data_IF_440286952255
#
_entry.id   IF_440286952255
#
_cell.length_a   1.000
_cell.length_b   1.000
_cell.length_c   1.000
_cell.angle_alpha   90.00
_cell.angle_beta   90.00
_cell.angle_gamma   90.00
#
_symmetry.space_group_name_H-M   'P 1'
#
loop_
_entity.id
_entity.type
_entity.pdbx_description
1 polymer ?
#
# COMPACT_ATOMS: atom_id res chain seq x y z
N UNK A 1 26.35 -0.64 9.90
CA UNK A 1 25.21 0.05 8.44
C UNK A 1 23.96 0.38 9.09
N UNK A 2 23.73 1.61 8.95
CA UNK A 2 22.45 2.49 9.65
C UNK A 2 21.26 2.40 8.74
N UNK A 3 20.40 1.09 8.99
CA UNK A 3 19.04 0.80 8.45
C UNK A 3 18.55 2.12 8.22
N UNK A 4 17.74 2.39 7.45
CA UNK A 4 16.61 3.55 6.79
C UNK A 4 16.20 4.09 8.06
N UNK A 5 16.64 5.02 8.35
CA UNK A 5 15.86 5.89 9.38
C UNK A 5 14.76 7.27 8.62
N UNK A 6 13.49 7.08 8.70
CA UNK A 6 12.96 8.76 8.34
C UNK A 6 12.83 9.14 9.44
N UNK A 7 13.93 10.02 9.75
CA UNK A 7 13.82 11.15 10.56
C UNK A 7 12.67 12.42 10.07
N UNK A 8 11.64 12.33 11.26
CA UNK A 8 10.73 13.59 10.66
C UNK A 8 11.12 15.02 10.89
N UNK A 9 11.91 15.51 9.76
CA UNK A 9 13.06 16.38 9.30
C UNK A 9 12.40 16.83 7.65
N UNK A 10 12.23 17.97 7.81
CA UNK A 10 12.25 18.80 5.76
C UNK A 10 13.77 18.28 5.69
N UNK A 11 14.76 18.40 6.53
CA UNK A 11 16.24 18.13 6.04
C UNK A 11 16.48 16.80 5.12
N UNK A 12 16.08 15.76 6.02
CA UNK A 12 16.54 14.75 5.88
C UNK A 12 15.11 14.04 5.29
N UNK A 13 14.56 14.63 4.64
CA UNK A 13 13.26 14.17 3.20
C UNK A 13 13.69 14.93 2.11
N UNK A 14 14.65 16.19 1.96
CA UNK A 14 15.20 16.13 0.87
C UNK A 14 16.28 15.79 0.64
N UNK A 15 17.76 15.59 1.62
CA UNK A 15 18.74 14.92 1.69
C UNK A 15 18.33 13.70 0.33
N UNK A 16 17.13 12.91 1.17
CA UNK A 16 16.91 11.32 0.57
C UNK A 16 16.23 11.43 -0.56
N UNK A 17 15.42 12.67 -0.61
CA UNK A 17 15.12 12.78 -2.33
C UNK A 17 16.34 13.22 -3.45
N UNK A 18 17.18 13.99 -2.52
CA UNK A 18 18.31 14.63 -3.66
C UNK A 18 18.98 13.53 -4.49
N UNK A 19 19.54 12.62 -3.33
CA UNK A 19 20.22 11.13 -3.84
C UNK A 19 19.15 10.29 -4.50
N UNK A 20 17.86 10.37 -4.05
CA UNK A 20 16.96 9.21 -5.62
C UNK A 20 16.98 9.81 -6.61
N UNK A 21 17.01 10.75 -6.94
CA UNK A 21 16.66 11.89 -8.28
C UNK A 21 17.35 11.14 -9.26
N UNK A 22 18.56 10.73 -9.01
CA UNK A 22 19.62 10.63 -10.17
C UNK A 22 19.12 9.01 -10.67
N UNK A 23 18.90 8.38 -10.04
CA UNK A 23 18.13 6.89 -10.14
C UNK A 23 16.89 6.53 -10.83
N UNK A 24 15.51 8.09 -10.32
CA UNK A 24 14.16 7.94 -10.63
C UNK A 24 13.85 7.54 -12.24
N UNK A 25 14.81 7.60 -13.12
CA UNK A 25 14.36 6.92 -14.64
C UNK A 25 14.32 5.79 -14.75
N UNK A 26 15.23 5.24 -15.75
CA UNK A 26 15.41 3.98 -16.38
C UNK A 26 15.66 2.89 -14.93
N UNK A 27 17.09 3.17 -14.17
CA UNK A 27 17.24 2.28 -12.81
C UNK A 27 16.80 1.73 -12.41
N UNK A 28 15.04 3.03 -11.77
CA UNK A 28 14.20 2.49 -10.63
C UNK A 28 13.25 1.55 -11.58
N UNK A 29 12.90 1.99 -12.86
CA UNK A 29 11.75 1.29 -13.72
C UNK A 29 12.24 -0.30 -13.85
N UNK A 30 13.36 -0.38 -13.55
CA UNK A 30 14.25 -1.87 -13.98
C UNK A 30 14.17 -2.73 -12.37
N UNK A 31 14.85 -2.25 -11.74
CA UNK A 31 14.99 -2.66 -10.11
C UNK A 31 13.67 -2.54 -9.14
N UNK A 32 12.79 -1.51 -9.26
CA UNK A 32 12.24 -1.06 -8.33
C UNK A 32 11.08 -2.12 -7.91
N UNK A 33 11.06 -3.75 -8.57
CA UNK A 33 10.48 -4.69 -8.04
C UNK A 33 11.02 -5.73 -7.27
N UNK A 34 12.49 -5.26 -7.03
CA UNK A 34 13.64 -6.47 -5.95
C UNK A 34 13.24 -5.53 -4.61
N UNK A 35 13.05 -6.72 -3.82
CA UNK A 35 13.04 -6.24 -2.21
C UNK A 35 14.50 -7.05 -2.47
N UNK A 36 15.18 -6.02 -1.26
CA UNK A 36 17.18 -6.30 -1.23
C UNK A 36 16.79 -6.43 0.31
N UNK A 37 15.82 -6.16 1.30
CA UNK A 37 15.86 -6.50 2.56
C UNK A 37 15.69 -4.76 3.17
N UNK A 38 15.39 -5.14 4.33
CA UNK A 38 15.28 -3.89 5.36
C UNK A 38 16.64 -2.82 5.36
N UNK A 39 17.78 -3.66 5.22
CA UNK A 39 19.28 -2.87 5.07
C UNK A 39 19.63 -1.73 3.94
N UNK A 40 19.28 -2.83 2.98
CA UNK A 40 19.12 -1.85 1.45
C UNK A 40 18.17 -2.03 0.46
N UNK A 41 17.94 -0.28 0.10
CA UNK A 41 16.78 0.03 -0.36
C UNK A 41 17.38 1.18 -1.81
N UNK A 42 18.55 0.53 -2.00
CA UNK A 42 18.86 1.70 -2.79
C UNK A 42 18.21 1.71 -4.35
N UNK A 43 17.69 0.19 -4.78
CA UNK A 43 16.73 0.25 -5.90
C UNK A 43 15.38 1.42 -5.68
N UNK A 44 14.83 1.78 -4.70
CA UNK A 44 13.55 2.61 -4.77
C UNK A 44 13.51 3.80 -4.05
N UNK A 45 12.97 4.44 -3.94
CA UNK A 45 12.89 6.02 -3.35
C UNK A 45 12.94 5.81 -1.79
N UNK A 46 11.89 5.21 -1.55
CA UNK A 46 11.53 4.54 0.31
C UNK A 46 11.09 6.37 0.81
N UNK A 47 10.53 7.48 -0.03
CA UNK A 47 10.18 8.55 0.23
C UNK A 47 8.82 8.65 1.08
N UNK A 48 7.89 7.54 1.20
CA UNK A 48 6.32 7.10 1.13
C UNK A 48 6.05 8.17 2.36
N UNK A 49 6.85 8.11 3.55
CA UNK A 49 6.65 8.72 5.03
C UNK A 49 7.04 9.63 5.28
N UNK A 50 7.52 10.70 4.51
CA UNK A 50 7.33 12.08 3.58
C UNK A 50 5.94 12.54 3.49
N UNK A 51 6.13 11.81 2.23
CA UNK A 51 5.26 11.95 1.08
C UNK A 51 3.48 12.22 2.10
N UNK A 52 3.66 11.11 2.95
CA UNK A 52 2.46 10.65 3.81
C UNK A 52 2.22 11.89 4.58
N UNK A 53 3.15 12.69 5.16
CA UNK A 53 3.24 13.60 6.30
C UNK A 53 3.35 15.15 5.71
N UNK A 54 2.97 14.94 4.17
CA UNK A 54 3.39 16.30 3.65
C UNK A 54 4.48 17.09 4.15
N UNK A 55 5.99 16.48 4.14
CA UNK A 55 6.92 17.04 4.25
C UNK A 55 7.82 17.49 2.82
N UNK A 56 6.85 16.12 2.32
CA UNK A 56 7.42 16.20 0.15
C UNK A 56 6.18 15.99 0.03
N UNK A 57 5.99 17.17 -1.37
CA UNK A 57 4.48 16.94 -1.89
C UNK A 57 4.76 16.37 -3.05
N UNK A 58 3.56 15.09 -3.67
CA UNK A 58 3.57 14.87 -4.73
C UNK A 58 3.84 15.36 -5.91
N UNK A 59 3.65 16.86 -5.77
CA UNK A 59 3.67 17.71 -7.01
C UNK A 59 5.22 18.03 -7.28
N UNK A 60 5.95 18.73 -6.18
CA UNK A 60 7.44 18.95 -6.01
C UNK A 60 8.14 17.38 -6.68
N UNK A 61 7.93 16.39 -5.76
CA UNK A 61 8.78 15.05 -6.15
C UNK A 61 8.85 15.03 -7.66
N UNK A 62 7.38 14.91 -8.08
CA UNK A 62 7.30 14.93 -9.70
C UNK A 62 8.23 15.61 -10.65
N UNK A 63 7.93 17.30 -10.39
CA UNK A 63 8.35 18.04 -10.76
C UNK A 63 9.56 18.03 -11.41
N UNK A 64 10.37 18.11 -9.71
CA UNK A 64 11.69 18.06 -9.90
C UNK A 64 12.22 17.12 -10.47
N UNK A 65 11.97 15.41 -10.62
CA UNK A 65 12.27 14.12 -11.14
C UNK A 65 12.29 14.29 -12.69
N UNK A 66 11.01 15.26 -13.18
CA UNK A 66 11.06 15.89 -14.49
C UNK A 66 12.35 16.64 -15.58
N UNK A 67 12.52 17.72 -14.55
CA UNK A 67 13.46 18.17 -14.67
C UNK A 67 14.82 17.84 -14.99
N UNK A 68 14.63 16.47 -14.16
CA UNK A 68 16.17 15.86 -14.54
C UNK A 68 16.02 14.22 -15.73
N UNK A 69 15.01 13.93 -15.60
CA UNK A 69 14.43 12.90 -16.66
C UNK A 69 13.19 13.48 -17.37
N UNK A 70 13.45 12.43 -18.66
CA UNK A 70 11.92 12.64 -19.73
C UNK A 70 10.78 11.58 -18.62
N UNK A 71 9.77 11.87 -19.22
CA UNK A 71 8.44 11.24 -18.72
C UNK A 71 8.57 10.04 -19.49
N UNK A 72 9.57 9.68 -20.58
CA UNK A 72 9.07 8.38 -20.79
C UNK A 72 10.07 7.43 -20.46
N UNK A 73 11.45 7.85 -19.50
CA UNK A 73 11.96 7.59 -18.85
C UNK A 73 11.95 7.29 -17.11
N UNK A 74 11.37 8.48 -16.59
CA UNK A 74 11.14 8.43 -15.54
C UNK A 74 9.09 7.49 -15.24
N UNK A 75 8.36 7.58 -16.23
CA UNK A 75 7.12 6.90 -16.33
C UNK A 75 6.73 6.09 -15.27
N UNK A 76 7.53 5.40 -14.85
CA UNK A 76 7.27 3.93 -13.75
C UNK A 76 7.43 4.99 -12.32
N UNK A 77 7.90 5.23 -12.02
CA UNK A 77 8.16 6.41 -10.99
C UNK A 77 6.69 7.46 -10.69
N UNK A 78 7.02 8.05 -11.93
CA UNK A 78 5.60 9.40 -11.92
C UNK A 78 4.52 8.55 -11.23
N UNK A 79 4.06 7.66 -12.20
CA UNK A 79 2.73 6.48 -12.23
C UNK A 79 2.78 6.15 -10.63
N UNK A 80 3.70 5.89 -9.96
CA UNK A 80 3.79 5.66 -8.55
C UNK A 80 3.78 6.60 -7.42
N UNK A 81 3.96 7.78 -7.67
CA UNK A 81 3.44 9.09 -7.24
C UNK A 81 2.43 9.58 -7.05
N UNK A 82 1.59 9.20 -8.45
CA UNK A 82 0.06 9.71 -9.04
C UNK A 82 -0.86 8.63 -8.21
N UNK A 83 -0.27 7.25 -8.20
CA UNK A 83 -1.41 6.65 -7.78
C UNK A 83 -1.93 6.60 -6.36
N UNK A 84 -1.35 8.00 -5.54
CA UNK A 84 -0.99 8.45 -3.98
C UNK A 84 -2.36 9.11 -4.29
N UNK A 85 -2.37 10.05 -5.54
CA UNK A 85 -3.33 11.59 -5.56
C UNK A 85 -5.01 10.27 -5.75
N UNK A 86 -4.53 9.54 -6.93
CA UNK A 86 -5.69 8.75 -7.67
C UNK A 86 -6.37 7.82 -6.30
N UNK A 87 -5.61 7.04 -5.46
CA UNK A 87 -6.64 6.77 -4.56
C UNK A 87 -7.11 7.29 -3.56
N UNK A 88 -6.85 8.53 -3.14
CA UNK A 88 -7.22 9.95 -2.71
C UNK A 88 -8.78 10.58 -2.91
N UNK A 89 -8.23 10.51 -4.11
CA UNK A 89 -9.94 10.87 -4.66
C UNK A 89 -10.58 10.07 -4.89
N UNK A 90 -10.63 8.86 -5.40
CA UNK A 90 -11.19 7.26 -5.39
C UNK A 90 -12.36 7.31 -3.96
N UNK A 91 -11.18 7.14 -3.38
CA UNK A 91 -12.21 6.90 -1.80
C UNK A 91 -12.59 8.18 -1.34
N UNK A 92 -13.07 9.40 -1.50
CA UNK A 92 -13.48 10.20 -0.90
C UNK A 92 -14.55 10.51 -1.98
N UNK A 93 -14.81 10.18 -3.07
CA UNK A 93 -16.03 10.11 -4.24
C UNK A 93 -16.41 9.15 -3.94
N UNK A 94 -16.09 7.94 -2.70
CA UNK A 94 -16.81 6.91 -2.26
C UNK A 94 -16.52 6.11 -0.79
N UNK A 95 -17.55 7.66 -0.31
CA UNK A 95 -16.89 7.39 1.13
C UNK A 95 -17.56 5.85 1.95
N UNK A 96 -18.67 5.46 1.29
CA UNK A 96 -19.39 4.10 1.90
C UNK A 96 -17.98 3.23 1.95
N UNK A 97 -17.44 3.49 1.34
CA UNK A 97 -16.32 2.00 1.36
C UNK A 97 -15.24 1.91 2.45
N UNK A 98 -14.94 3.18 2.67
CA UNK A 98 -14.35 3.36 3.99
C UNK A 98 -15.28 3.53 5.54
N UNK A 99 -16.21 3.54 5.28
CA UNK A 99 -17.74 3.36 6.35
C UNK A 99 -17.70 1.69 6.83
N UNK A 100 -18.28 0.76 5.66
CA UNK A 100 -18.01 -0.43 5.64
C UNK A 100 -16.89 -0.90 6.13
N UNK A 101 -15.92 -0.48 5.41
CA UNK A 101 -14.71 -1.01 5.80
C UNK A 101 -14.13 -0.71 7.80
N UNK A 102 -14.47 0.23 8.04
CA UNK A 102 -14.64 0.44 9.48
C UNK A 102 -15.97 -0.29 9.96
N UNK A 103 -16.47 -0.61 9.59
CA UNK A 103 -17.92 -1.08 10.66
C UNK A 103 -17.93 -2.84 10.70
N UNK A 104 -16.89 -3.06 9.52
CA UNK A 104 -16.91 -4.65 9.80
C UNK A 104 -15.51 -4.99 10.48
N UNK A 105 -14.24 -3.86 10.53
CA UNK A 105 -13.45 -4.23 11.43
C UNK A 105 -13.86 -4.06 13.09
N UNK A 106 -14.94 -3.67 13.23
CA UNK A 106 -15.24 -3.45 14.51
C UNK A 106 -15.91 -4.70 14.82
N UNK A 107 -16.89 -5.05 14.20
CA UNK A 107 -17.55 -6.57 14.20
C UNK A 107 -16.65 -7.47 14.27
N UNK A 108 -15.49 -7.38 13.72
CA UNK A 108 -14.38 -8.61 13.61
C UNK A 108 -13.26 -8.22 15.12
N UNK A 109 -12.60 -7.05 15.50
CA UNK A 109 -12.21 -6.77 16.77
C UNK A 109 -13.35 -7.64 17.98
N UNK A 110 -14.50 -7.19 18.43
CA UNK A 110 -15.58 -8.09 18.49
C UNK A 110 -15.61 -9.46 18.92
N UNK A 111 -15.31 -9.84 17.80
CA UNK A 111 -15.11 -11.69 17.28
C UNK A 111 -13.93 -12.02 17.90
N UNK A 112 -13.21 -11.28 17.46
CA UNK A 112 -11.27 -11.69 18.04
C UNK A 112 -11.61 -11.54 19.83
N UNK A 113 -12.05 -10.50 20.68
CA UNK A 113 -12.09 -10.53 21.68
C UNK A 113 -13.45 -11.35 22.85
N UNK A 114 -14.34 -11.75 21.54
CA UNK A 114 -14.71 -13.08 22.17
C UNK A 114 -14.12 -14.37 22.20
N UNK A 115 -12.83 -14.46 22.08
CA UNK A 115 -11.94 -15.67 21.84
C UNK A 115 -12.25 -16.91 21.12
N UNK A 116 -12.23 -16.81 19.87
CA UNK A 116 -12.53 -18.07 19.17
C UNK A 116 -11.09 -18.59 18.62
N UNK A 117 -10.90 -19.84 17.74
CA UNK A 117 -9.91 -19.98 17.10
C UNK A 117 -8.79 -18.97 16.52
N UNK A 118 -10.25 -18.30 15.76
CA UNK A 118 -9.62 -17.26 15.08
C UNK A 118 -9.16 -16.22 15.30
N UNK A 119 -9.28 -15.96 17.15
CA UNK A 119 -8.06 -15.20 17.41
C UNK A 119 -7.03 -15.57 17.65
N UNK A 120 -6.73 -16.56 18.24
CA UNK A 120 -5.22 -17.25 17.95
C UNK A 120 -4.14 -17.12 16.56
N UNK A 121 -5.32 -17.43 15.84
CA UNK A 121 -5.03 -17.18 14.26
C UNK A 121 -4.21 -16.45 13.84
N UNK A 122 -5.08 -14.95 14.42
CA UNK A 122 -4.65 -13.88 14.09
C UNK A 122 -3.79 -13.03 14.91
N UNK A 123 -3.42 -13.40 16.23
CA UNK A 123 -2.63 -13.24 16.96
C UNK A 123 -1.11 -13.56 16.28
N UNK A 124 -0.80 -14.97 16.14
CA UNK A 124 -0.12 -15.42 15.47
C UNK A 124 0.56 -14.95 14.08
N UNK A 125 -0.44 -15.05 13.40
CA UNK A 125 0.35 -14.12 12.42
C UNK A 125 0.32 -12.38 12.54
N UNK A 126 -0.55 -11.86 13.41
CA UNK A 126 0.42 -10.82 13.54
C UNK A 126 1.81 -10.73 14.47
N UNK A 127 2.01 -11.72 14.90
CA UNK A 127 3.26 -11.59 16.11
C UNK A 127 4.60 -12.26 14.84
N UNK A 128 4.09 -13.20 13.71
CA UNK A 128 5.11 -13.19 12.92
C UNK A 128 5.02 -14.74 13.21
N UNK A 129 4.39 -15.91 13.77
CA UNK A 129 4.23 -17.26 14.19
C UNK A 129 4.11 -18.03 13.27
N UNK A 130 4.06 -18.09 11.81
CA UNK A 130 3.20 -18.50 11.42
C UNK A 130 3.94 -19.77 10.45
N UNK A 131 4.97 -19.95 10.70
CA UNK A 131 5.65 -20.44 10.02
C UNK A 131 6.12 -20.87 8.34
N UNK A 132 5.79 -19.43 7.98
CA UNK A 132 5.83 -19.10 6.57
C UNK A 132 6.89 -18.22 7.19
N UNK A 133 8.33 -18.62 6.94
CA UNK A 133 9.56 -17.44 6.75
C UNK A 133 9.57 -16.72 6.03
N UNK A 134 9.05 -16.23 4.99
CA UNK A 134 8.74 -14.63 4.58
C UNK A 134 7.92 -14.11 5.29
N UNK A 135 6.55 -14.57 5.50
CA UNK A 135 5.75 -13.56 6.25
C UNK A 135 6.56 -13.30 7.22
N UNK A 136 6.91 -14.12 8.15
CA UNK A 136 7.37 -13.83 9.84
C UNK A 136 8.78 -13.00 10.06
N UNK A 137 9.42 -13.25 8.63
CA UNK A 137 10.35 -12.00 8.13
C UNK A 137 9.90 -10.60 8.18
N UNK A 138 8.54 -10.36 7.37
CA UNK A 138 8.22 -9.36 7.14
C UNK A 138 7.34 -8.72 8.18
N UNK A 139 6.99 -9.39 9.33
CA UNK A 139 5.74 -8.87 10.07
C UNK A 139 7.14 -8.42 11.27
N UNK A 140 8.29 -8.87 11.22
CA UNK A 140 9.19 -8.53 12.20
C UNK A 140 9.77 -6.94 11.46
N UNK A 141 10.13 -7.08 10.21
CA UNK A 141 10.40 -5.78 9.68
C UNK A 141 9.76 -5.39 9.67
N UNK A 142 8.32 -4.82 9.25
CA UNK A 142 6.92 -3.92 9.41
C UNK A 142 7.41 -3.29 11.06
N UNK A 143 7.63 -4.45 11.58
CA UNK A 143 7.09 -3.51 13.28
C UNK A 143 8.33 -2.96 13.96
N UNK A 144 9.73 -3.48 13.09
CA UNK A 144 11.07 -2.60 13.60
C UNK A 144 10.80 -1.52 12.86
N UNK A 145 10.78 -1.36 11.67
CA UNK A 145 11.14 -0.50 10.96
C UNK A 145 9.59 0.09 10.52
N UNK A 146 8.74 0.37 10.31
CA UNK A 146 7.55 0.77 10.31
C UNK A 146 7.11 0.86 8.90
N UNK A 147 7.97 0.07 7.60
CA UNK A 147 7.64 0.20 6.47
C UNK A 147 8.41 -1.04 5.81
N UNK A 148 7.28 -1.49 4.88
CA UNK A 148 7.95 -2.63 3.62
C UNK A 148 7.86 -2.42 2.63
N UNK A 149 8.73 -2.99 1.77
CA UNK A 149 8.58 -2.93 -0.08
C UNK A 149 7.10 -3.08 -0.64
N UNK A 150 7.13 -2.03 -1.80
CA UNK A 150 5.79 -2.06 -1.92
C UNK A 150 5.48 -4.13 -2.77
N UNK A 151 6.17 -4.66 -3.44
CA UNK A 151 5.91 -5.60 -3.58
C UNK A 151 5.58 -6.86 -2.35
N UNK A 152 6.55 -6.41 -1.56
CA UNK A 152 5.96 -7.28 0.04
C UNK A 152 4.86 -7.03 0.43
N UNK A 153 4.55 -5.88 0.36
CA UNK A 153 2.83 -5.67 0.90
C UNK A 153 2.09 -6.53 0.20
N UNK A 154 2.16 -6.39 -1.30
CA UNK A 154 0.92 -6.92 -2.33
C UNK A 154 1.29 -8.53 -2.00
N UNK A 155 2.40 -9.62 -1.76
CA UNK A 155 2.54 -10.58 -1.20
C UNK A 155 2.15 -10.71 0.71
N UNK A 156 2.61 -10.23 1.38
CA UNK A 156 2.20 -10.18 3.20
C UNK A 156 0.31 -9.86 2.82
N UNK A 157 -0.25 -9.26 1.96
CA UNK A 157 -1.51 -9.56 1.87
C UNK A 157 -1.96 -10.42 1.10
N UNK A 158 -1.87 -10.76 0.25
CA UNK A 158 -1.91 -12.14 -0.42
C UNK A 158 -1.94 -12.99 0.71
N UNK A 159 -0.81 -13.54 1.16
CA UNK A 159 -0.17 -14.69 2.27
C UNK A 159 -1.54 -14.28 3.23
N UNK A 160 -2.03 -13.45 3.95
CA UNK A 160 -2.80 -12.70 4.94
C UNK A 160 -4.00 -13.48 4.65
N UNK A 161 -4.72 -13.34 3.05
CA UNK A 161 -6.10 -13.29 3.19
C UNK A 161 -6.32 -14.85 2.60
N UNK A 162 -5.52 -15.60 1.92
CA UNK A 162 -5.68 -16.49 0.97
C UNK A 162 -4.83 -17.64 1.71
N UNK A 163 -3.47 -17.80 2.11
CA UNK A 163 -3.32 -18.52 2.85
C UNK A 163 -3.56 -19.17 4.08
N UNK A 164 -3.84 -17.65 4.91
CA UNK A 164 -4.12 -17.76 6.45
C UNK A 164 -5.71 -17.49 6.65
N UNK A 165 -6.21 -17.55 5.51
CA UNK A 165 -7.53 -17.23 5.06
C UNK A 165 -8.05 -15.97 6.24
N UNK A 166 -7.56 -14.52 6.36
CA UNK A 166 -7.79 -14.22 8.00
C UNK A 166 -8.67 -12.74 7.13
N UNK A 167 -9.16 -12.58 7.63
CA UNK A 167 -9.99 -10.94 7.23
C UNK A 167 -9.55 -10.36 6.35
N UNK A 168 -9.71 -9.15 5.43
CA UNK A 168 -8.49 -8.35 4.98
C UNK A 168 -8.44 -7.55 5.76
N UNK A 169 -9.71 -7.04 6.14
CA UNK A 169 -9.84 -6.02 7.60
C UNK A 169 -8.87 -5.77 8.65
N UNK A 170 -8.66 -6.70 9.03
CA UNK A 170 -7.57 -6.84 9.87
C UNK A 170 -6.51 -6.76 9.63
N UNK A 171 -5.89 -7.62 8.31
CA UNK A 171 -4.74 -7.47 7.81
C UNK A 171 -4.22 -5.77 7.60
N UNK A 172 -5.52 -5.07 6.94
CA UNK A 172 -5.53 -3.89 6.50
C UNK A 172 -5.40 -2.79 7.47
N UNK A 173 -5.72 -2.95 8.66
CA UNK A 173 -5.68 -2.24 10.22
C UNK A 173 -4.68 -2.63 11.09
N UNK A 174 -3.46 -4.26 10.49
CA UNK A 174 -2.62 -4.42 11.05
C UNK A 174 -1.16 -3.59 10.33
N UNK A 175 -1.88 -3.50 9.28
CA UNK A 175 -0.70 -2.53 7.91
C UNK A 175 -0.69 -0.65 8.82
N UNK A 176 -2.10 -0.48 8.89
CA UNK A 176 -2.53 1.33 9.34
C UNK A 176 -2.07 1.32 10.30
N UNK A 177 -1.96 0.58 11.48
CA UNK A 177 -1.02 0.54 13.42
C UNK A 177 0.43 0.85 13.18
N UNK A 178 1.29 -0.33 11.67
CA UNK A 178 2.03 -0.15 12.00
C UNK A 178 3.28 0.24 10.92
N UNK A 179 2.44 0.82 10.16
CA UNK A 179 2.89 2.00 8.72
C UNK A 179 3.38 3.10 9.30
N UNK A 180 4.11 3.81 9.23
CA UNK A 180 4.98 4.82 8.99
C UNK A 180 4.41 5.77 7.74
N UNK A 181 4.30 5.39 6.28
CA UNK A 181 3.12 5.88 5.80
C UNK A 181 1.68 5.53 5.61
N UNK A 182 1.26 4.85 6.39
CA UNK A 182 0.01 4.42 6.43
C UNK A 182 -1.20 5.74 6.23
N UNK A 183 -1.78 5.21 5.19
CA UNK A 183 -2.73 6.19 4.13
C UNK A 183 -4.04 5.34 4.60
N UNK A 184 -5.14 6.08 4.97
CA UNK A 184 -6.48 5.27 4.59
C UNK A 184 -6.98 4.65 3.40
N UNK A 185 -6.71 5.81 2.56
CA UNK A 185 -7.49 5.30 0.92
C UNK A 185 -6.28 4.44 0.09
N UNK A 186 -4.87 4.45 0.16
CA UNK A 186 -3.84 3.76 -0.42
C UNK A 186 -3.65 2.01 0.58
N UNK A 187 -3.97 2.56 2.20
CA UNK A 187 -3.61 1.08 2.53
C UNK A 187 -4.88 0.47 2.23
N UNK A 188 -6.26 0.85 2.39
CA UNK A 188 -7.87 0.18 2.39
C UNK A 188 -8.22 -0.22 0.77
N UNK A 189 -7.81 0.69 -0.26
CA UNK A 189 -7.84 0.13 -1.14
C UNK A 189 -6.53 -0.81 -2.15
N UNK A 190 -5.42 -0.55 -1.90
CA UNK A 190 -4.53 -2.11 -2.20
C UNK A 190 -5.00 -3.05 -1.26
N UNK A 191 -5.40 -3.11 -0.18
CA UNK A 191 -5.98 -4.30 0.44
C UNK A 191 -7.21 -5.28 -0.35
N UNK A 192 -7.66 -3.76 -0.86
CA UNK A 192 -8.98 -4.18 -1.19
C UNK A 192 -9.11 -5.40 -3.06
N UNK A 193 -7.63 -4.42 -3.47
CA UNK A 193 -7.21 -4.73 -4.56
C UNK A 193 -6.58 -6.04 -4.60
N UNK A 194 -5.79 -6.38 -3.59
CA UNK A 194 -5.41 -7.49 -3.78
C UNK A 194 -6.48 -9.24 -3.19
N UNK A 195 -7.37 -8.66 -2.78
CA UNK A 195 -8.97 -9.35 -1.95
C UNK A 195 -9.66 -9.40 -3.77
N UNK A 196 -9.22 -8.98 -4.54
CA UNK A 196 -10.34 -9.21 -5.74
C UNK A 196 -11.63 -8.39 -5.67
N UNK A 197 -11.73 -7.10 -4.60
CA UNK A 197 -13.02 -6.14 -4.42
C UNK A 197 -12.96 -4.98 -4.75
N UNK A 198 -11.78 -4.65 -5.78
CA UNK A 198 -11.37 -3.39 -6.07
C UNK A 198 -11.48 -3.37 -7.52
N UNK A 199 -11.44 -4.25 -8.30
CA UNK A 199 -11.62 -5.17 -9.27
C UNK A 199 -12.44 -5.94 -9.33
N UNK A 200 -13.63 -6.08 -9.81
CA UNK A 200 -14.36 -7.44 -9.51
C UNK A 200 -13.67 -8.94 -10.31
N UNK A 201 -13.22 -9.67 -9.39
CA UNK A 201 -12.79 -11.03 -10.27
C UNK A 201 -11.53 -11.04 -10.39
N UNK A 202 -10.83 -10.31 -10.18
CA UNK A 202 -9.27 -10.19 -10.09
C UNK A 202 -8.16 -9.86 -8.95
N UNK A 203 -7.96 -11.01 -8.51
CA UNK A 203 -7.11 -11.41 -7.18
C UNK A 203 -5.91 -11.08 -7.31
N UNK A 204 -5.17 -10.53 -6.44
CA UNK A 204 -3.35 -10.93 -6.96
C UNK A 204 -3.09 -12.19 -5.91
N UNK A 205 -2.87 -13.00 -6.59
CA UNK A 205 -2.09 -14.75 -5.75
C UNK A 205 -0.39 -14.18 -5.42
N UNK A 206 0.16 -14.10 -4.01
CA UNK A 206 1.39 -14.77 -4.41
C UNK A 206 1.68 -16.08 -4.79
N UNK A 207 3.19 -15.59 -5.60
CA UNK A 207 3.36 -16.85 -6.11
C UNK A 207 4.90 -16.91 -5.55
N UNK A 208 5.45 -18.30 -5.20
CA UNK A 208 6.49 -18.83 -4.93
C UNK A 208 7.93 -18.60 -5.70
N UNK A 209 8.11 -18.32 -7.11
CA UNK A 209 8.65 -18.10 -7.94
C UNK A 209 8.69 -16.61 -8.39
N UNK A 210 7.78 -15.92 -7.63
CA UNK A 210 7.54 -14.50 -8.10
C UNK A 210 8.35 -14.13 -6.28
N UNK A 211 8.25 -14.27 -5.58
CA UNK A 211 8.86 -13.83 -3.95
C UNK A 211 10.36 -14.32 -4.10
N UNK A 212 10.61 -15.64 -4.58
CA UNK A 212 12.29 -16.25 -5.17
C UNK A 212 12.74 -15.04 -5.50
N UNK A 213 12.56 -14.96 -7.12
CA UNK A 213 13.42 -13.79 -8.10
C UNK A 213 13.28 -12.58 -7.43
N UNK A 214 12.04 -11.89 -7.01
CA UNK A 214 12.11 -10.26 -6.74
C UNK A 214 12.93 -10.61 -5.22
N UNK A 215 13.29 -11.42 -4.55
CA UNK A 215 14.09 -11.38 -3.11
C UNK A 215 15.22 -11.92 -3.06
N UNK A 216 15.85 -12.45 -4.60
CA UNK A 216 16.89 -12.62 -5.29
C UNK A 216 17.59 -14.14 -4.17
N UNK A 217 16.76 -14.98 -3.93
CA UNK A 217 16.20 -16.24 -3.61
C UNK A 217 16.59 -16.81 -1.99
N UNK A 218 16.14 -15.35 -1.44
CA UNK A 218 16.19 -14.75 0.44
C UNK A 218 15.19 -15.81 0.49
N UNK A 219 14.50 -16.16 0.24
CA UNK A 219 13.03 -17.50 0.77
C UNK A 219 12.93 -17.99 -0.44
N UNK A 220 11.95 -19.52 0.53
CA UNK A 220 11.74 -20.25 -0.53
C UNK A 220 10.57 -20.94 -0.16
N UNK A 221 9.14 -20.29 -0.40
CA UNK A 221 7.88 -20.80 -0.50
C UNK A 221 7.26 -21.47 -1.02
N UNK A 222 8.06 -22.78 -1.30
CA UNK A 222 7.59 -23.85 -2.32
C UNK A 222 6.34 -24.33 -1.38
N UNK A 223 5.70 -25.24 -1.55
CA UNK A 223 4.13 -25.54 -0.77
C UNK A 223 3.88 -24.73 0.10
N UNK A 224 4.08 -23.71 0.27
CA UNK A 224 3.43 -22.83 1.61
C UNK A 224 2.58 -22.21 1.46
N UNK A 225 2.45 -21.92 0.36
CA UNK A 225 1.30 -20.74 -0.09
C UNK A 225 0.17 -20.81 -0.59
N UNK A 226 -1.03 -20.44 -1.15
CA UNK A 226 -2.26 -21.19 -1.07
C UNK A 226 -2.05 -21.06 -3.01
N UNK A 227 -2.35 -22.21 -3.32
CA UNK A 227 -2.85 -22.01 -5.12
C UNK A 227 -3.58 -20.92 -5.94
N UNK A 228 -4.81 -20.76 -5.41
CA UNK A 228 -5.41 -20.22 -5.42
C UNK A 228 -6.18 -19.44 -4.62
N UNK A 229 -6.59 -17.94 -5.44
CA UNK A 229 -7.43 -17.23 -4.38
C UNK A 229 -8.91 -17.31 -4.75
N UNK A 230 -9.25 -18.16 -4.13
CA UNK A 230 -10.46 -18.42 -3.71
C UNK A 230 -11.34 -16.86 -3.27
N UNK A 231 -12.44 -16.52 -4.30
CA UNK A 231 -13.47 -15.38 -4.24
C UNK A 231 -13.92 -14.95 -3.02
N UNK A 232 -13.74 -13.86 -2.34
CA UNK A 232 -14.43 -13.27 -1.05
C UNK A 232 -15.98 -13.78 -1.31
N UNK A 233 -16.56 -13.65 0.07
CA UNK A 233 -18.20 -13.67 -0.47
C UNK A 233 -18.74 -12.49 -1.07
N UNK A 234 -19.67 -12.25 -2.20
CA UNK A 234 -20.10 -11.09 -2.56
C UNK A 234 -21.12 -10.73 -1.91
N UNK A 235 -21.56 -10.94 -0.75
CA UNK A 235 -22.52 -10.88 0.17
C UNK A 235 -21.45 -9.63 1.85
N UNK A 236 -20.76 -10.00 1.53
CA UNK A 236 -19.90 -9.06 2.42
C UNK A 236 -19.40 -7.74 1.95
N UNK A 237 -19.69 -7.30 0.60
CA UNK A 237 -19.06 -5.98 0.25
C UNK A 237 -20.51 -5.92 -1.10
N UNK A 238 -21.24 -5.01 -0.72
CA UNK A 238 -22.48 -4.79 -1.24
C UNK A 238 -21.16 -4.65 -2.81
N UNK A 239 -22.02 -4.28 -4.24
CA UNK A 239 -21.09 -3.91 -5.50
C UNK A 239 -21.51 -2.10 -5.19
N UNK A 240 -19.80 -1.58 -5.67
CA UNK A 240 -19.54 -0.37 -6.07
C UNK A 240 -20.73 0.32 -6.72
N UNK A 241 -21.26 1.59 -5.73
CA UNK A 241 -22.33 2.42 -6.63
C UNK A 241 -21.47 2.84 -8.14
N UNK A 242 -21.91 3.29 -8.84
CA UNK A 242 -21.66 3.77 -10.48
C UNK A 242 -21.61 5.23 -9.50
N UNK A 243 -20.28 5.57 -10.27
CA UNK A 243 -19.89 7.23 -10.24
C UNK A 243 -20.85 7.88 -10.37
N UNK A 244 -21.75 8.53 -9.57
CA UNK A 244 -22.53 9.69 -10.32
C UNK A 244 -21.89 11.18 -10.47
N UNK A 245 -21.24 11.06 -11.69
CA UNK A 245 -20.88 12.55 -12.50
C UNK A 245 -21.73 13.35 -12.05
N UNK A 246 -21.57 14.18 -10.84
CA UNK A 246 -22.62 15.31 -10.91
C UNK A 246 -21.95 16.44 -11.89
N UNK A 247 -22.78 16.96 -12.49
CA UNK A 247 -22.43 17.77 -14.11
C UNK A 247 -21.99 17.08 -15.16
N UNK A 248 -21.94 17.76 -15.90
CA UNK A 248 -21.06 17.89 -17.47
C UNK A 248 -19.44 18.52 -16.72
N UNK A 249 -18.70 18.30 -17.19
CA UNK A 249 -17.24 18.80 -17.21
C UNK A 249 -17.27 19.21 -18.26
N UNK A 250 -17.18 20.82 -18.12
CA UNK A 250 -17.44 21.84 -19.08
C UNK A 250 -15.24 22.19 -20.01
N UNK A 251 -15.50 22.26 -20.85
CA UNK A 251 -14.20 22.88 -21.22
C UNK A 251 -13.77 23.46 -19.98
N UNK A 252 -14.36 24.86 -19.59
CA UNK A 252 -13.53 25.65 -18.45
C UNK A 252 -13.35 25.47 -17.22
N UNK A 253 -13.47 23.83 -16.66
CA UNK A 253 -13.34 22.88 -15.90
C UNK A 253 -11.96 23.25 -15.69
N UNK A 254 -10.83 22.99 -15.74
CA UNK A 254 -10.00 23.01 -15.26
C UNK A 254 -9.64 21.84 -14.85
N UNK A 255 -9.28 20.99 -15.10
CA UNK A 255 -9.30 19.66 -14.46
C UNK A 255 -8.07 19.57 -13.99
N UNK A 256 -7.06 20.55 -13.71
CA UNK A 256 -5.85 20.74 -12.35
C UNK A 256 -6.12 21.67 -11.72
N UNK A 257 -7.31 22.00 -11.31
CA UNK A 257 -7.87 23.01 -10.19
C UNK A 257 -8.83 22.66 -9.48
N UNK A 258 -8.82 21.58 -8.89
CA UNK A 258 -9.93 20.60 -8.11
C UNK A 258 -10.87 22.12 -7.72
N UNK A 259 -11.96 22.21 -7.10
CA UNK A 259 -12.44 23.15 -6.57
C UNK A 259 -12.20 23.63 -4.74
N UNK A 260 -11.89 24.59 -4.02
CA UNK A 260 -11.12 24.04 -2.80
C UNK A 260 -12.08 23.53 -1.64
N UNK A 261 -13.19 23.43 -2.15
CA UNK A 261 -14.00 22.33 -1.04
C UNK A 261 -13.24 20.43 -1.43
N UNK A 262 -12.84 20.43 -2.62
CA UNK A 262 -12.58 19.18 -2.95
C UNK A 262 -10.80 18.83 -1.82
N UNK A 263 -10.11 19.84 -2.27
CA UNK A 263 -8.89 20.45 -1.66
C UNK A 263 -8.94 20.09 0.14
N UNK A 264 -10.20 20.89 0.76
CA UNK A 264 -10.42 20.50 1.98
C UNK A 264 -10.42 19.29 2.21
N UNK A 265 -11.34 18.35 1.91
CA UNK A 265 -12.23 17.18 1.85
C UNK A 265 -10.82 15.79 1.52
N UNK A 266 -9.86 16.42 0.62
CA UNK A 266 -8.74 15.16 0.47
C UNK A 266 -7.79 15.81 1.46
N UNK A 267 -7.41 16.96 2.30
CA UNK A 267 -7.21 17.58 2.98
C UNK A 267 -7.35 16.34 4.44
N UNK A 268 -8.61 16.55 4.78
CA UNK A 268 -8.71 15.67 6.32
C UNK A 268 -8.91 14.58 6.09
N UNK A 269 -9.20 13.75 4.69
CA UNK A 269 -8.20 11.95 4.35
C UNK A 269 -6.76 11.91 4.74
N UNK A 270 -6.01 13.22 4.49
CA UNK A 270 -4.85 12.95 4.62
C UNK A 270 -4.45 12.69 5.93
N UNK A 271 -5.38 14.01 7.24
CA UNK A 271 -4.97 14.17 8.50
C UNK A 271 -5.23 12.94 9.05
N UNK A 272 -6.65 12.30 8.75
CA UNK A 272 -7.07 11.71 9.96
C UNK A 272 -6.33 9.76 9.50
#
# INVERSE_FOLDING_TARGET
MTGLHWTATQHAAFESFAEFIPRAGRQYASNRNFDLGPTDRFNISALSPWIRHRTLTEEHVTSTVLQRHSLQQAEKFVQEVVWRTYWKGWLEQRPTVWRTYLANLENLRVKLAAGSASSLQYDDAAEGWTGIDCFDCWVAELKQYGWLHNHVRMWFASIWIFTLKLPWELGASFFYEHLLDGDPASNTLSWRWVAGLQTLGKTYTAKSENIARYTKGRFNTRGQLASEALPLPSSAHPPLSPLRVFGRLTASDDLFDPPAVSMGKLGVLTRA
#
